data_IF_576249296893
#
_entry.id   IF_576249296893
#
_cell.length_a   1.000
_cell.length_b   1.000
_cell.length_c   1.000
_cell.angle_alpha   90.00
_cell.angle_beta   90.00
_cell.angle_gamma   90.00
#
_symmetry.space_group_name_H-M   'P 1'
#
loop_
_entity.id
_entity.type
_entity.pdbx_description
1 polymer ?
#
# COMPACT_ATOMS: atom_id res chain seq x y z
N UNK A 1 22.81 13.74 25.39
CA UNK A 1 21.49 13.24 24.75
C UNK A 1 20.97 14.35 24.66
N UNK A 2 20.94 14.90 23.70
CA UNK A 2 19.65 16.50 23.83
C UNK A 2 18.21 16.36 23.99
N UNK A 3 18.21 16.90 25.30
CA UNK A 3 16.81 16.93 25.89
C UNK A 3 15.66 17.52 24.69
N UNK A 4 14.51 16.64 25.03
CA UNK A 4 13.32 17.23 24.54
C UNK A 4 13.69 17.13 23.09
N UNK A 5 14.43 16.18 22.25
CA UNK A 5 14.56 16.22 20.63
C UNK A 5 13.60 15.92 19.77
N UNK A 6 12.70 15.09 20.26
CA UNK A 6 11.79 15.02 19.25
C UNK A 6 10.48 16.22 19.34
N UNK A 7 10.53 16.92 20.74
CA UNK A 7 9.68 18.40 20.50
C UNK A 7 10.38 19.56 20.03
N UNK A 8 11.77 19.19 20.37
CA UNK A 8 12.24 20.97 19.13
C UNK A 8 12.21 20.17 17.58
N UNK A 9 12.34 19.17 17.01
CA UNK A 9 12.00 18.71 16.08
C UNK A 9 10.63 19.27 15.44
N UNK A 10 9.54 18.66 16.11
CA UNK A 10 8.12 18.70 15.80
C UNK A 10 7.98 19.86 15.85
N UNK A 11 8.36 20.84 16.71
CA UNK A 11 7.72 21.93 16.52
C UNK A 11 8.05 23.02 15.60
N UNK A 12 9.33 22.39 14.83
CA UNK A 12 9.11 23.03 13.09
C UNK A 12 8.82 22.07 12.19
N UNK A 13 7.25 21.51 12.39
CA UNK A 13 7.11 21.03 11.25
C UNK A 13 5.42 20.80 11.44
N UNK A 14 4.94 20.90 10.14
CA UNK A 14 3.55 21.34 9.69
C UNK A 14 2.96 20.14 10.37
N UNK A 15 1.47 20.59 11.08
CA UNK A 15 0.85 19.31 11.42
C UNK A 15 0.76 17.75 10.76
N UNK A 16 0.82 17.52 10.12
CA UNK A 16 0.59 16.38 9.22
C UNK A 16 1.60 15.89 8.65
N UNK A 17 2.82 16.44 9.31
CA UNK A 17 4.33 15.35 9.63
C UNK A 17 5.17 15.72 11.23
N UNK A 18 5.00 14.44 11.62
CA UNK A 18 5.94 13.98 12.92
C UNK A 18 6.60 13.07 12.99
N UNK A 19 7.87 13.24 14.09
CA UNK A 19 8.26 12.61 14.47
C UNK A 19 8.24 11.47 15.55
N UNK A 20 7.77 10.46 15.04
CA UNK A 20 7.08 9.75 16.19
C UNK A 20 8.11 8.93 17.10
N UNK A 21 9.16 8.63 16.75
CA UNK A 21 9.83 7.70 17.53
C UNK A 21 11.29 8.02 17.04
N UNK A 22 12.36 7.62 17.84
CA UNK A 22 14.00 7.63 17.48
C UNK A 22 14.63 6.51 17.99
N UNK A 23 15.62 5.93 17.42
CA UNK A 23 16.64 5.51 17.94
C UNK A 23 17.78 5.32 17.67
N UNK A 24 18.84 4.91 18.89
CA UNK A 24 20.43 5.12 18.27
C UNK A 24 20.75 3.56 17.76
N UNK A 25 21.79 3.83 16.44
CA UNK A 25 21.82 2.84 15.33
C UNK A 25 23.34 2.69 15.35
N UNK A 26 24.26 1.99 15.09
CA UNK A 26 25.37 1.94 14.46
C UNK A 26 25.95 2.62 13.55
N UNK A 27 27.10 3.54 13.54
CA UNK A 27 27.71 4.26 12.39
C UNK A 27 27.72 3.72 11.29
N UNK A 28 27.76 1.97 10.92
CA UNK A 28 27.25 1.67 9.57
C UNK A 28 26.13 1.25 9.30
N UNK A 29 24.99 1.53 10.08
CA UNK A 29 23.83 1.21 9.61
C UNK A 29 23.29 2.15 8.47
N UNK A 30 22.56 1.58 7.60
CA UNK A 30 21.80 2.10 6.70
C UNK A 30 20.80 2.25 5.97
N UNK A 31 19.29 2.59 6.32
CA UNK A 31 17.78 2.37 6.41
C UNK A 31 17.41 2.14 5.07
N UNK A 32 17.86 2.38 4.17
CA UNK A 32 17.47 1.52 2.97
C UNK A 32 18.39 0.63 2.74
N UNK A 33 19.10 0.23 2.67
CA UNK A 33 20.26 -0.62 2.43
C UNK A 33 19.69 -2.00 3.49
N UNK A 34 19.59 -1.31 4.78
CA UNK A 34 19.15 -2.50 5.49
C UNK A 34 17.92 -3.07 6.16
N UNK A 35 17.08 -2.17 4.88
CA UNK A 35 15.34 -2.64 5.04
C UNK A 35 14.78 -4.30 4.39
N UNK A 36 14.20 -5.08 4.62
CA UNK A 36 14.25 -6.08 4.59
C UNK A 36 13.09 -6.31 3.65
N UNK A 37 11.69 -5.50 4.14
CA UNK A 37 10.40 -5.38 3.52
C UNK A 37 10.03 -4.24 3.95
N UNK A 38 8.54 -3.95 3.48
CA UNK A 38 7.96 -2.91 3.29
C UNK A 38 6.50 -3.33 2.98
N UNK A 39 5.42 -3.19 4.27
CA UNK A 39 3.89 -3.29 4.41
C UNK A 39 3.58 -1.71 4.10
N UNK A 40 2.72 -2.00 2.99
CA UNK A 40 1.93 -0.72 2.37
C UNK A 40 0.58 -1.01 2.69
N UNK A 41 -0.65 -0.07 3.12
CA UNK A 41 -2.22 -0.03 2.95
C UNK A 41 -2.81 1.08 1.52
N UNK A 42 -3.59 0.61 1.20
CA UNK A 42 -4.03 1.34 0.18
C UNK A 42 -5.85 1.46 0.94
N UNK A 43 -6.24 2.62 0.98
CA UNK A 43 -7.80 3.00 1.46
C UNK A 43 -8.29 3.04 -0.20
N UNK A 44 -9.65 2.73 -0.37
CA UNK A 44 -10.76 3.04 -1.63
C UNK A 44 -11.94 3.27 -0.96
N UNK A 45 -12.55 4.23 -1.91
CA UNK A 45 -14.37 3.92 -1.50
C UNK A 45 -14.54 2.31 -2.24
N UNK A 46 -15.31 1.80 -2.06
CA UNK A 46 -15.37 0.43 -1.96
C UNK A 46 -16.23 0.23 -3.66
N UNK A 47 -16.49 1.44 -4.29
CA UNK A 47 -17.76 1.83 -5.44
C UNK A 47 -16.85 1.25 -6.11
N UNK A 48 -15.40 1.53 -6.30
CA UNK A 48 -14.53 0.96 -6.73
C UNK A 48 -14.77 -0.30 -7.72
N UNK A 49 -15.25 -1.40 -6.37
CA UNK A 49 -15.54 -2.59 -7.11
C UNK A 49 -16.49 -3.39 -7.24
N UNK A 50 -17.44 -2.16 -7.77
CA UNK A 50 -18.84 -1.90 -8.43
C UNK A 50 -18.47 -2.77 -9.90
N UNK A 51 -19.93 -3.05 -10.45
CA UNK A 51 -20.07 -3.55 -11.62
C UNK A 51 -19.61 -2.06 -13.03
N UNK A 52 -18.98 -2.41 -13.98
CA UNK A 52 -18.39 -1.31 -14.70
C UNK A 52 -19.76 -0.15 -14.84
N UNK A 53 -20.74 -0.40 -15.43
CA UNK A 53 -22.00 0.30 -15.53
C UNK A 53 -23.13 0.85 -14.08
N UNK A 54 -22.38 0.32 -13.02
CA UNK A 54 -22.80 0.73 -11.87
C UNK A 54 -22.58 2.35 -11.67
N UNK A 55 -23.51 2.97 -11.40
CA UNK A 55 -22.96 4.64 -10.84
C UNK A 55 -21.96 4.74 -9.65
N UNK A 56 -20.74 5.09 -9.95
CA UNK A 56 -19.85 5.35 -9.37
C UNK A 56 -19.55 6.55 -8.55
N UNK A 57 -20.19 7.37 -8.55
CA UNK A 57 -21.08 8.39 -7.44
C UNK A 57 -21.47 8.07 -6.46
N UNK A 58 -22.12 6.65 -6.65
CA UNK A 58 -23.39 6.33 -5.49
C UNK A 58 -22.51 5.84 -4.25
N UNK A 59 -22.75 6.91 -3.25
CA UNK A 59 -22.15 6.52 -1.50
C UNK A 59 -22.64 6.17 -0.76
N UNK A 60 -24.01 5.85 -1.55
CA UNK A 60 -25.34 4.67 -0.78
C UNK A 60 -24.24 2.67 -1.04
N UNK A 61 -23.06 2.48 -2.13
CA UNK A 61 -23.36 1.32 -2.37
C UNK A 61 -22.84 0.77 -0.90
N UNK A 62 -22.75 -0.52 -1.23
CA UNK A 62 -22.06 -1.67 0.32
C UNK A 62 -21.45 -2.61 -0.63
N UNK A 63 -20.19 -3.03 -0.61
CA UNK A 63 -19.40 -4.15 -0.51
C UNK A 63 -20.12 -5.19 -0.09
N UNK A 64 -20.37 -6.45 -0.85
CA UNK A 64 -21.18 -8.14 -0.89
C UNK A 64 -19.81 -8.61 -0.56
N UNK A 65 -20.28 -9.64 0.28
CA UNK A 65 -19.05 -10.45 1.01
C UNK A 65 -18.61 -11.51 -0.68
N UNK A 66 -19.35 -11.76 -1.14
CA UNK A 66 -19.11 -13.01 -2.08
C UNK A 66 -17.80 -11.50 -3.58
N UNK A 67 -18.03 -9.96 -3.33
CA UNK A 67 -17.47 -9.78 -3.81
C UNK A 67 -15.38 -9.46 -3.35
N UNK A 68 -15.95 -9.11 -1.94
CA UNK A 68 -14.93 -9.30 -1.48
C UNK A 68 -13.99 -10.57 -1.48
N UNK A 69 -14.66 -11.56 -1.09
CA UNK A 69 -13.94 -12.92 -1.52
C UNK A 69 -13.10 -13.17 -2.96
N UNK A 70 -13.67 -12.81 -4.42
CA UNK A 70 -13.14 -12.83 -5.44
C UNK A 70 -12.35 -11.72 -5.18
N UNK A 71 -12.17 -10.45 -4.30
CA UNK A 71 -11.33 -9.54 -4.54
C UNK A 71 -10.00 -10.13 -3.86
N UNK A 72 -10.21 -10.74 -2.84
CA UNK A 72 -9.32 -11.42 -2.15
C UNK A 72 -8.35 -12.46 -3.08
N UNK A 73 -8.83 -13.59 -3.50
CA UNK A 73 -8.86 -14.46 -4.39
C UNK A 73 -7.74 -13.92 -4.99
N UNK A 74 -8.09 -12.63 -5.66
CA UNK A 74 -7.31 -11.82 -7.05
C UNK A 74 -6.20 -11.56 -6.07
N UNK A 75 -5.83 -10.89 -5.16
CA UNK A 75 -5.23 -10.42 -4.64
C UNK A 75 -3.82 -11.55 -4.17
N UNK A 76 -4.64 -12.41 -3.88
CA UNK A 76 -3.49 -14.07 -3.36
C UNK A 76 -2.85 -14.21 -4.19
N UNK A 77 -2.79 -14.05 -5.86
CA UNK A 77 -2.54 -14.30 -6.96
C UNK A 77 -0.63 -13.80 -6.98
N UNK A 78 -0.70 -12.64 -6.44
CA UNK A 78 0.24 -11.88 -6.19
C UNK A 78 1.15 -12.34 -5.34
N UNK A 79 0.69 -13.02 -4.24
CA UNK A 79 1.81 -14.03 -3.48
C UNK A 79 2.72 -14.93 -4.38
N UNK A 80 4.13 -14.72 -3.88
CA UNK A 80 5.14 -15.58 -4.61
C UNK A 80 6.19 -14.38 -5.01
N UNK A 81 7.51 -15.06 -5.99
CA UNK A 81 8.10 -14.31 -6.73
C UNK A 81 7.21 -14.48 -8.68
N UNK A 82 6.85 -13.21 -8.51
CA UNK A 82 7.00 -12.90 -9.83
C UNK A 82 7.57 -12.65 -11.18
N UNK A 83 7.53 -12.04 -12.13
CA UNK A 83 8.26 -10.71 -13.01
C UNK A 83 6.63 -9.81 -12.88
N UNK A 84 7.70 -8.53 -12.56
CA UNK A 84 6.28 -7.54 -12.28
C UNK A 84 6.81 -6.28 -13.67
N UNK A 85 7.29 -6.30 -14.46
CA UNK A 85 7.63 -5.60 -15.68
C UNK A 85 6.27 -4.88 -16.12
N UNK A 86 5.23 -5.00 -16.09
CA UNK A 86 4.21 -4.96 -16.97
C UNK A 86 3.64 -3.71 -16.12
N UNK A 87 3.92 -4.12 -14.48
CA UNK A 87 3.58 -3.33 -13.50
C UNK A 87 4.86 -2.30 -12.81
N UNK A 88 5.41 -1.50 -13.66
CA UNK A 88 6.36 -0.21 -13.59
C UNK A 88 6.75 -0.01 -15.31
N UNK A 89 7.08 1.47 -15.19
CA UNK A 89 7.74 1.86 -16.27
C UNK A 89 9.32 1.50 -16.27
N UNK A 90 9.48 1.32 -17.87
CA UNK A 90 11.08 0.93 -17.83
C UNK A 90 11.65 -0.40 -17.66
N UNK A 91 10.74 -0.95 -17.75
CA UNK A 91 11.32 -2.53 -17.64
C UNK A 91 11.02 -3.72 -18.63
N UNK A 92 11.92 -4.31 -18.94
CA UNK A 92 11.47 -5.00 -20.19
C UNK A 92 11.08 -6.99 -19.47
N UNK A 93 10.71 -7.39 -20.44
CA UNK A 93 9.95 -8.99 -20.01
C UNK A 93 10.94 -9.66 -19.32
N UNK A 94 12.72 -9.40 -19.85
CA UNK A 94 13.41 -10.39 -19.26
C UNK A 94 14.15 -9.65 -17.95
N UNK A 95 14.01 -8.39 -17.46
CA UNK A 95 14.97 -7.99 -16.75
C UNK A 95 15.23 -8.34 -15.01
N UNK A 96 16.19 -9.04 -14.89
CA UNK A 96 16.03 -9.95 -13.75
C UNK A 96 15.75 -8.65 -12.24
N UNK A 97 16.12 -7.66 -12.88
CA UNK A 97 15.50 -6.62 -11.47
C UNK A 97 14.03 -6.30 -11.67
N UNK A 98 12.94 -6.73 -12.62
CA UNK A 98 11.80 -6.94 -12.67
C UNK A 98 11.05 -8.23 -11.72
N UNK A 99 11.80 -8.94 -11.38
CA UNK A 99 11.50 -9.93 -10.42
C UNK A 99 11.17 -9.51 -8.66
N UNK A 100 9.68 -9.56 -8.38
CA UNK A 100 10.00 -9.23 -7.00
C UNK A 100 8.96 -10.33 -6.30
N UNK A 101 9.16 -10.15 -4.91
CA UNK A 101 8.60 -11.34 -3.96
C UNK A 101 7.29 -10.62 -2.83
N UNK A 102 6.06 -11.35 -3.28
CA UNK A 102 5.30 -10.66 -2.45
C UNK A 102 4.96 -11.94 -1.31
N UNK A 103 4.94 -11.09 0.07
CA UNK A 103 4.75 -12.64 0.85
C UNK A 103 3.13 -12.15 1.08
N UNK A 104 2.38 -10.86 1.26
CA UNK A 104 0.94 -11.00 1.63
C UNK A 104 0.47 -10.06 0.94
N UNK A 105 -1.20 -10.58 0.53
CA UNK A 105 -2.11 -9.03 -0.19
C UNK A 105 -3.13 -9.36 0.26
N UNK A 106 -4.06 -8.29 0.93
CA UNK A 106 -5.02 -8.73 0.89
C UNK A 106 -6.28 -7.39 0.86
N UNK A 107 -7.54 -7.68 0.95
CA UNK A 107 -8.54 -6.60 1.15
C UNK A 107 -9.63 -6.88 2.26
N UNK A 108 -9.46 -5.63 3.15
CA UNK A 108 -9.99 -6.14 4.56
C UNK A 108 -11.44 -6.03 4.35
N UNK A 109 -12.07 -6.19 5.45
CA UNK A 109 -13.43 -5.75 5.93
C UNK A 109 -13.61 -4.27 5.44
N UNK A 110 -14.73 -4.18 4.28
CA UNK A 110 -15.45 -2.61 4.78
C UNK A 110 -16.17 -1.99 6.02
N UNK A 111 -16.02 -0.31 6.08
CA UNK A 111 -16.09 0.12 6.64
C UNK A 111 -16.87 1.64 6.29
N UNK A 112 -17.30 2.02 6.94
CA UNK A 112 -18.61 3.81 6.32
C UNK A 112 -17.60 4.85 7.31
N UNK A 113 -17.66 5.46 6.08
CA UNK A 113 -16.78 7.03 6.69
C UNK A 113 -17.93 8.25 6.03
N UNK A 114 -18.15 8.87 6.71
CA UNK A 114 -19.36 10.24 5.74
C UNK A 114 -20.26 9.46 4.78
N UNK A 115 -20.71 8.60 5.25
CA UNK A 115 -21.79 7.99 4.60
C UNK A 115 -21.34 7.21 3.28
N UNK A 116 -19.82 7.32 2.77
CA UNK A 116 -19.41 5.84 1.88
C UNK A 116 -19.04 5.07 2.91
N UNK A 117 -18.56 4.05 2.08
CA UNK A 117 -18.36 2.83 2.42
C UNK A 117 -16.36 2.80 1.57
N UNK A 118 -15.89 2.38 2.67
CA UNK A 118 -14.49 2.28 2.28
C UNK A 118 -13.74 0.97 2.82
N UNK A 119 -12.79 0.35 2.03
CA UNK A 119 -12.01 -0.77 2.56
C UNK A 119 -10.60 -0.55 2.13
N UNK A 120 -10.01 -1.21 3.46
CA UNK A 120 -7.81 -0.98 3.16
C UNK A 120 -7.47 -2.30 2.84
N UNK A 121 -6.95 -2.25 1.30
CA UNK A 121 -5.75 -3.32 1.09
C UNK A 121 -4.49 -3.06 1.57
N UNK A 122 -4.24 -4.45 2.44
CA UNK A 122 -2.57 -4.64 2.80
C UNK A 122 -2.20 -5.18 2.26
N UNK A 123 -0.58 -4.92 1.62
CA UNK A 123 0.19 -5.76 0.85
C UNK A 123 1.51 -5.08 1.72
N UNK A 124 2.05 -6.21 1.93
CA UNK A 124 4.00 -7.20 2.07
C UNK A 124 4.74 -7.31 1.26
N UNK A 125 5.86 -7.33 0.71
CA UNK A 125 7.13 -7.77 0.02
C UNK A 125 8.24 -7.07 0.40
N UNK A 126 9.00 -7.98 -0.89
CA UNK A 126 10.16 -7.45 0.11
C UNK A 126 10.92 -6.00 -0.58
N UNK A 127 10.34 -5.88 -1.73
CA UNK A 127 10.95 -4.22 -2.47
C UNK A 127 9.74 -4.14 -3.27
N UNK A 128 9.40 -3.14 -3.58
CA UNK A 128 8.25 -2.26 -4.94
C UNK A 128 9.06 -1.88 -5.80
N UNK A 129 8.51 -1.74 -7.11
CA UNK A 129 9.63 -0.69 -8.40
C UNK A 129 8.24 0.15 -8.14
N UNK A 130 8.93 1.40 -8.46
CA UNK A 130 7.90 2.50 -9.48
C UNK A 130 6.29 2.13 -9.88
N UNK A 131 5.35 2.49 -9.23
CA UNK A 131 3.97 2.35 -9.71
C UNK A 131 3.35 1.01 -9.36
N UNK A 132 4.37 0.03 -8.99
CA UNK A 132 4.22 -1.92 -8.85
C UNK A 132 2.99 -1.80 -8.03
N UNK A 133 2.86 -1.42 -6.89
CA UNK A 133 1.57 -1.37 -6.06
C UNK A 133 -0.05 -1.16 -6.87
N UNK A 134 0.04 0.53 -7.20
CA UNK A 134 -0.81 0.85 -7.86
C UNK A 134 -1.45 0.31 -9.16
N UNK A 135 -0.15 -0.08 -9.88
CA UNK A 135 -0.68 -1.14 -11.61
C UNK A 135 -1.36 -2.58 -10.47
N UNK A 136 -0.85 -2.89 -9.60
CA UNK A 136 -1.14 -4.16 -8.64
C UNK A 136 -2.96 -4.70 -8.57
N UNK A 137 -3.10 -3.14 -7.74
CA UNK A 137 -4.31 -2.58 -7.53
C UNK A 137 -5.68 -2.07 -8.40
N UNK A 138 -4.70 -1.32 -9.91
CA UNK A 138 -5.90 -1.51 -10.69
C UNK A 138 -5.93 -2.61 -11.40
N UNK A 139 -5.30 -3.63 -11.79
CA UNK A 139 -5.68 -4.93 -12.67
C UNK A 139 -6.66 -5.42 -11.71
N UNK A 140 -6.76 -5.35 -10.19
CA UNK A 140 -7.55 -6.37 -9.27
C UNK A 140 -9.27 -5.54 -9.92
N UNK A 141 -8.68 -4.40 -9.40
CA UNK A 141 -10.29 -3.45 -9.65
C UNK A 141 -11.01 -3.57 -10.93
N UNK A 142 -9.65 -3.42 -12.56
CA UNK A 142 -10.50 -4.02 -13.71
C UNK A 142 -10.81 -5.16 -14.28
N UNK A 143 -10.35 -6.02 -13.67
CA UNK A 143 -11.18 -7.68 -13.33
C UNK A 143 -12.36 -7.53 -13.12
N UNK A 144 -12.46 -6.87 -11.57
CA UNK A 144 -13.53 -7.19 -10.62
C UNK A 144 -14.74 -6.44 -11.61
N UNK A 145 -14.77 -5.03 -12.02
CA UNK A 145 -15.56 -4.37 -12.92
C UNK A 145 -15.66 -4.68 -13.87
N UNK A 146 -14.98 -6.07 -14.76
CA UNK A 146 -15.47 -6.64 -15.50
C UNK A 146 -15.08 -6.56 -17.14
N UNK A 147 -13.65 -5.12 -16.67
CA UNK A 147 -13.20 -4.71 -17.92
C UNK A 147 -12.05 -5.94 -18.79
N UNK A 148 -11.80 -6.67 -18.09
CA UNK A 148 -10.93 -7.51 -18.36
C UNK A 148 -10.87 -8.82 -17.54
N UNK A 149 -10.75 -10.07 -18.26
CA UNK A 149 -10.71 -11.00 -18.09
C UNK A 149 -9.54 -11.82 -16.80
N UNK A 150 -10.01 -12.66 -15.66
CA UNK A 150 -8.82 -12.95 -14.71
C UNK A 150 -7.96 -13.20 -15.11
N UNK A 151 -7.72 -14.27 -15.85
CA UNK A 151 -6.36 -15.05 -16.91
C UNK A 151 -5.67 -13.87 -17.02
N UNK A 152 -5.66 -12.24 -17.52
CA UNK A 152 -4.98 -11.10 -17.47
C UNK A 152 -4.05 -11.04 -16.36
N UNK A 153 -4.14 -11.44 -15.46
CA UNK A 153 -3.32 -11.05 -13.96
C UNK A 153 -2.20 -12.58 -14.23
N UNK A 154 -2.16 -13.49 -14.40
CA UNK A 154 -0.79 -14.66 -14.84
C UNK A 154 -0.51 -14.03 -15.93
N UNK A 155 -1.17 -13.65 -17.25
CA UNK A 155 -0.49 -13.53 -18.38
C UNK A 155 -0.06 -12.07 -18.35
N UNK A 156 -0.28 -11.12 -17.43
CA UNK A 156 1.01 -10.12 -17.16
C UNK A 156 2.11 -10.33 -16.75
N UNK A 157 2.27 -11.17 -16.36
CA UNK A 157 4.02 -11.54 -15.97
C UNK A 157 4.36 -12.41 -17.16
N UNK A 158 4.07 -12.95 -18.03
CA UNK A 158 4.56 -13.70 -19.10
C UNK A 158 5.11 -12.49 -19.75
N UNK A 159 5.68 -12.36 -21.17
CA UNK A 159 6.60 -11.63 -21.63
C UNK A 159 5.75 -10.90 -22.46
N UNK A 160 4.32 -10.90 -23.08
CA UNK A 160 3.49 -10.30 -23.44
C UNK A 160 3.45 -8.56 -22.71
N UNK A 161 3.43 -7.48 -23.27
CA UNK A 161 2.85 -6.33 -23.01
C UNK A 161 1.55 -6.21 -22.86
N UNK A 162 1.37 -5.80 -21.55
CA UNK A 162 -0.01 -5.90 -20.64
C UNK A 162 0.19 -4.48 -20.43
N UNK A 163 -1.17 -3.29 -20.68
CA UNK A 163 -1.39 -2.06 -20.64
C UNK A 163 -2.07 -2.32 -19.33
N UNK A 164 -1.06 -2.27 -18.00
CA UNK A 164 -2.13 -2.07 -16.74
C UNK A 164 -2.52 -1.05 -16.34
N UNK A 165 -4.23 -0.42 -15.41
CA UNK A 165 -3.95 0.28 -15.48
C UNK A 165 -3.29 0.93 -13.61
N UNK A 166 -3.31 2.17 -13.83
CA UNK A 166 -2.57 2.66 -12.46
C UNK A 166 -3.49 3.63 -11.48
N UNK A 167 -4.10 3.33 -10.60
CA UNK A 167 -4.78 3.57 -9.46
C UNK A 167 -4.04 4.58 -8.75
N UNK A 168 -4.93 5.76 -8.70
CA UNK A 168 -4.32 6.71 -7.76
C UNK A 168 -3.22 6.94 -6.41
N UNK A 169 -2.87 7.67 -6.51
CA UNK A 169 -1.96 7.97 -5.35
C UNK A 169 -1.97 7.93 -3.95
N UNK A 170 -3.26 8.94 -3.50
CA UNK A 170 -3.92 9.22 -2.80
C UNK A 170 -4.28 8.25 -1.64
N UNK A 171 -4.88 7.42 -2.01
CA UNK A 171 -5.18 6.02 -0.97
C UNK A 171 -3.64 5.17 -0.36
N UNK A 172 -2.44 5.50 -1.11
CA UNK A 172 -1.50 4.54 -0.89
C UNK A 172 -0.77 5.12 0.47
N UNK A 173 -0.38 4.42 1.35
CA UNK A 173 0.13 4.94 2.84
C UNK A 173 1.40 3.70 3.27
N UNK A 174 2.35 4.36 3.25
CA UNK A 174 4.00 3.35 3.90
C UNK A 174 3.31 3.02 5.23
N UNK A 175 2.91 1.74 5.45
CA UNK A 175 2.58 1.84 7.28
C UNK A 175 3.83 1.07 7.63
N UNK A 176 5.02 0.36 7.31
CA UNK A 176 5.65 -0.42 8.02
C UNK A 176 6.98 -0.52 7.32
N UNK A 177 8.44 -0.07 7.41
CA UNK A 177 9.46 -0.73 7.02
C UNK A 177 10.16 -1.59 8.27
N UNK A 178 10.70 -3.13 7.28
CA UNK A 178 10.89 -4.01 8.38
C UNK A 178 12.31 -4.00 8.16
N UNK A 179 12.79 -4.33 9.52
CA UNK A 179 14.26 -4.99 9.76
C UNK A 179 14.97 -6.06 10.77
N UNK A 180 13.65 -6.75 10.20
CA UNK A 180 13.71 -8.38 10.87
C UNK A 180 15.46 -9.24 10.45
N UNK A 181 16.13 -8.91 9.55
CA UNK A 181 17.56 -8.97 9.29
C UNK A 181 18.04 -8.62 10.64
N UNK A 182 18.04 -6.85 10.57
CA UNK A 182 18.90 -6.16 11.36
C UNK A 182 18.89 -6.77 12.94
N UNK A 183 17.43 -6.92 13.63
CA UNK A 183 16.80 -7.20 14.92
C UNK A 183 17.54 -8.44 14.47
N UNK A 184 17.41 -9.87 13.83
CA UNK A 184 18.24 -11.24 14.47
C UNK A 184 19.33 -10.93 14.62
N UNK A 185 20.27 -10.17 13.69
CA UNK A 185 21.81 -10.15 14.27
C UNK A 185 22.45 -9.20 15.05
N UNK A 186 21.96 -8.19 15.41
CA UNK A 186 22.59 -7.24 16.52
C UNK A 186 21.50 -7.19 17.78
N UNK A 187 19.90 -7.17 17.32
CA UNK A 187 18.97 -7.26 19.00
C UNK A 187 19.29 -8.58 19.99
N UNK A 188 20.44 -9.43 19.52
CA UNK A 188 20.64 -10.05 21.09
C UNK A 188 22.13 -10.08 21.81
N UNK A 189 22.62 -8.90 21.33
CA UNK A 189 24.11 -8.78 21.87
C UNK A 189 24.31 -8.01 22.96
N UNK A 190 22.83 -7.36 23.33
CA UNK A 190 23.23 -6.56 24.65
C UNK A 190 23.69 -5.29 24.70
N UNK A 191 24.01 -5.04 23.49
CA UNK A 191 24.26 -3.55 23.30
C UNK A 191 23.81 -2.72 22.01
N UNK A 192 23.21 -3.36 21.09
CA UNK A 192 22.25 -2.20 19.99
C UNK A 192 21.09 -2.86 20.22
N UNK A 193 19.90 -1.49 20.37
CA UNK A 193 18.84 -1.67 20.30
C UNK A 193 18.12 -2.33 18.83
N UNK A 194 17.11 -3.29 19.09
CA UNK A 194 16.25 -4.01 17.95
C UNK A 194 15.62 -2.49 17.31
N UNK A 195 15.20 -2.40 15.98
CA UNK A 195 14.21 -1.55 15.16
C UNK A 195 13.22 -2.20 15.42
N UNK A 196 12.70 -1.96 16.12
CA UNK A 196 11.20 -2.23 16.01
C UNK A 196 10.35 -1.03 16.99
N UNK A 197 9.40 -0.80 16.88
CA UNK A 197 8.84 0.74 16.90
C UNK A 197 7.40 0.62 17.87
N UNK A 198 7.54 -0.33 19.02
CA UNK A 198 6.04 -0.89 19.43
C UNK A 198 5.47 -0.35 20.47
N UNK A 199 6.48 0.73 20.78
CA UNK A 199 5.75 1.78 22.14
C UNK A 199 5.45 2.60 20.93
N UNK A 200 5.85 3.01 19.97
CA UNK A 200 5.10 3.83 19.17
C UNK A 200 3.96 3.73 18.49
N UNK A 201 3.20 2.24 18.46
CA UNK A 201 2.29 1.96 18.00
C UNK A 201 0.81 2.64 17.95
N UNK A 202 0.96 2.99 19.34
CA UNK A 202 -0.42 3.92 19.54
C UNK A 202 -0.32 5.31 18.95
N UNK A 203 0.86 5.86 19.13
CA UNK A 203 1.13 7.44 18.73
C UNK A 203 1.15 6.85 16.85
N UNK A 204 1.80 6.46 16.18
CA UNK A 204 1.19 5.80 14.65
C UNK A 204 -0.56 5.75 14.37
N UNK A 205 -0.95 4.96 15.32
CA UNK A 205 -2.04 4.77 14.60
C UNK A 205 -3.14 6.01 15.28
N UNK A 206 -2.73 6.79 16.62
CA UNK A 206 -3.04 8.30 16.54
C UNK A 206 -3.18 9.03 15.22
N UNK A 207 -1.97 8.86 14.95
CA UNK A 207 -1.73 9.96 14.01
C UNK A 207 -2.68 9.82 12.35
N UNK A 208 -2.29 8.08 12.43
CA UNK A 208 -3.20 7.72 11.06
C UNK A 208 -4.31 8.17 11.14
N UNK A 209 -5.50 8.06 11.98
CA UNK A 209 -6.62 8.59 12.54
C UNK A 209 -6.54 10.01 12.06
N UNK A 210 -5.73 10.58 12.90
CA UNK A 210 -5.90 12.26 12.88
C UNK A 210 -5.67 12.75 11.53
N UNK A 211 -4.27 12.27 10.95
CA UNK A 211 -3.94 13.38 10.05
C UNK A 211 -4.33 12.18 8.42
N UNK A 212 -4.06 11.22 8.20
CA UNK A 212 -3.85 10.40 7.01
C UNK A 212 -5.50 10.26 6.46
N UNK A 213 -6.00 9.07 7.17
CA UNK A 213 -7.19 8.67 6.89
C UNK A 213 -8.47 9.79 6.84
N UNK A 214 -8.65 10.54 7.40
CA UNK A 214 -9.16 12.20 7.45
C UNK A 214 -9.23 12.53 6.09
N UNK A 215 -8.02 12.92 5.32
CA UNK A 215 -7.75 13.45 4.09
C UNK A 215 -7.95 12.51 3.05
N UNK A 216 -7.56 11.27 3.01
CA UNK A 216 -8.10 10.65 2.32
C UNK A 216 -9.67 10.73 1.91
N UNK A 217 -10.37 10.49 3.00
CA UNK A 217 -11.44 10.04 2.84
C UNK A 217 -12.15 11.70 2.15
N UNK A 218 -11.73 12.54 2.83
CA UNK A 218 -12.47 13.92 2.40
C UNK A 218 -11.91 14.51 0.82
N UNK A 219 -10.86 14.10 0.36
CA UNK A 219 -10.14 14.09 -0.85
C UNK A 219 -11.23 13.16 -1.60
N UNK A 220 -11.36 12.05 -1.61
CA UNK A 220 -12.43 11.09 -2.28
C UNK A 220 -13.43 11.52 -2.37
N UNK A 221 -14.14 11.95 -1.14
CA UNK A 221 -15.74 12.78 -1.35
C UNK A 221 -15.70 14.13 -1.88
N UNK A 222 -14.37 15.05 -1.73
CA UNK A 222 -14.85 16.55 -2.63
C UNK A 222 -14.49 16.15 -3.81
N UNK A 223 -13.13 15.59 -4.17
CA UNK A 223 -12.68 15.58 -5.60
C UNK A 223 -12.58 14.59 -6.75
N UNK A 224 -13.71 13.40 -5.86
CA UNK A 224 -13.69 11.91 -6.27
C UNK A 224 -12.54 11.58 -7.08
N UNK A 225 -11.47 11.27 -6.56
CA UNK A 225 -9.90 10.82 -7.07
C UNK A 225 -10.01 9.94 -7.64
N UNK A 226 -10.82 8.76 -7.14
CA UNK A 226 -10.59 6.93 -7.33
C UNK A 226 -11.79 6.82 -8.04
N UNK A 227 -13.10 7.79 -8.25
CA UNK A 227 -13.83 7.88 -9.62
C UNK A 227 -13.61 8.32 -10.60
N UNK A 228 -12.81 9.60 -10.84
CA UNK A 228 -12.10 9.84 -11.97
C UNK A 228 -11.02 9.11 -12.47
N UNK A 229 -10.88 8.71 -11.75
CA UNK A 229 -9.74 7.63 -12.35
C UNK A 229 -10.01 7.05 -13.97
N UNK A 230 -9.48 7.00 -14.93
CA UNK A 230 -10.11 6.83 -15.93
C UNK A 230 -9.13 5.53 -15.62
N UNK A 231 -9.96 4.11 -16.11
CA UNK A 231 -9.60 2.79 -16.78
C UNK A 231 -8.67 2.67 -17.82
N UNK A 232 -8.61 3.96 -18.47
CA UNK A 232 -8.14 3.97 -20.03
C UNK A 232 -6.83 4.64 -19.98
N UNK A 233 -5.68 4.24 -20.19
CA UNK A 233 -4.23 5.62 -20.71
C UNK A 233 -4.57 5.88 -21.97
#
# INVERSE_FOLDING_TARGET
>A
MIDNILDKINAHLPPHIRILGYKRVTGGFNSKNNCDARTYSYMLPTVSFSPKDYNQEDTSFRLNSETLQKVNRLFSLYKGTHNFHNFTSQKGPRDPSAKRYITHMSCGEPFVRQEAEFAVITVRGQSFMMHQIRKMIGLVIAVVKGYVDEAVIERSWGEDKVDVPKAPGLGLVLERVHFDRYNKRFGGDGIHETLDWTEEEEAIAAFKDKHIYPSIVETELNEKSMVNYPFNN
#
